data_IF_501114276500
#
_entry.id   IF_501114276500
#
_cell.length_a   1.000
_cell.length_b   1.000
_cell.length_c   1.000
_cell.angle_alpha   90.00
_cell.angle_beta   90.00
_cell.angle_gamma   90.00
#
_symmetry.space_group_name_H-M   'P 1'
#
loop_
_entity.id
_entity.type
_entity.pdbx_description
1 polymer ?
#
# COMPACT_ATOMS: atom_id res chain seq x y z
N UNK A 1 -11.55 -27.01 4.75
CA UNK A 1 -11.77 -27.04 3.41
C UNK A 1 -12.80 -25.73 3.31
N UNK A 2 -12.65 -24.16 2.48
CA UNK A 2 -12.84 -23.27 2.17
C UNK A 2 -13.68 -23.87 0.82
N UNK A 3 -15.15 -24.22 1.32
CA UNK A 3 -15.99 -24.19 0.36
C UNK A 3 -16.09 -23.06 -1.11
N UNK A 4 -15.76 -24.09 -2.14
CA UNK A 4 -15.99 -23.35 -3.47
C UNK A 4 -17.29 -22.48 -4.02
N UNK A 5 -17.16 -21.32 -4.18
CA UNK A 5 -18.77 -20.68 -4.60
C UNK A 5 -18.60 -21.11 -6.11
N UNK A 6 -19.71 -20.42 -6.22
CA UNK A 6 -20.02 -20.50 -8.09
C UNK A 6 -20.51 -19.07 -8.69
N UNK A 7 -20.03 -18.85 -9.70
CA UNK A 7 -20.68 -17.29 -9.95
C UNK A 7 -21.92 -17.62 -10.45
N UNK A 8 -23.29 -16.66 -9.91
CA UNK A 8 -24.51 -17.02 -10.27
C UNK A 8 -25.53 -15.66 -11.14
N UNK A 9 -24.54 -14.21 -11.07
CA UNK A 9 -24.85 -13.32 -11.32
C UNK A 9 -23.65 -12.51 -12.18
N UNK A 10 -23.33 -11.77 -12.89
CA UNK A 10 -22.07 -10.59 -13.40
C UNK A 10 -23.19 -9.42 -13.55
N UNK A 11 -22.20 -8.45 -13.25
CA UNK A 11 -23.01 -6.57 -13.72
C UNK A 11 -21.50 -5.99 -13.57
N UNK A 12 -20.87 -6.04 -14.48
CA UNK A 12 -19.50 -5.50 -14.68
C UNK A 12 -18.70 -5.81 -13.63
N UNK A 13 -17.87 -4.76 -13.04
CA UNK A 13 -16.95 -5.77 -11.99
C UNK A 13 -17.40 -6.52 -11.04
N UNK A 14 -18.59 -6.13 -10.82
CA UNK A 14 -19.01 -6.85 -9.27
C UNK A 14 -20.22 -7.81 -9.98
N UNK A 15 -19.78 -9.36 -9.08
CA UNK A 15 -19.96 -10.76 -9.57
C UNK A 15 -20.92 -10.97 -8.11
N UNK A 16 -22.29 -11.92 -8.36
CA UNK A 16 -22.70 -12.42 -7.05
C UNK A 16 -22.12 -13.82 -7.14
N UNK A 17 -21.75 -14.12 -5.90
CA UNK A 17 -21.40 -15.88 -6.34
C UNK A 17 -21.94 -16.44 -4.97
N UNK A 18 -22.80 -17.73 -5.49
CA UNK A 18 -23.35 -18.97 -4.16
C UNK A 18 -22.49 -19.50 -3.45
N UNK A 19 -22.62 -20.45 -2.55
CA UNK A 19 -22.01 -21.42 -1.87
C UNK A 19 -20.79 -20.75 -1.18
N UNK A 20 -20.82 -19.38 -0.87
CA UNK A 20 -19.35 -18.89 0.02
C UNK A 20 -19.94 -18.82 1.60
N UNK A 21 -20.33 -19.78 2.21
CA UNK A 21 -20.60 -19.83 3.09
C UNK A 21 -19.22 -19.69 3.99
N UNK A 22 -18.43 -19.26 4.95
CA UNK A 22 -17.60 -19.25 6.04
C UNK A 22 -16.46 -18.24 5.49
N UNK A 23 -16.59 -17.28 4.25
CA UNK A 23 -15.93 -15.85 3.71
C UNK A 23 -16.54 -15.12 4.45
N UNK A 24 -15.32 -13.87 4.54
CA UNK A 24 -15.20 -12.43 5.60
C UNK A 24 -15.32 -11.64 4.70
N UNK A 25 -15.89 -10.55 5.30
CA UNK A 25 -15.49 -9.63 4.47
C UNK A 25 -14.39 -8.77 4.13
N UNK A 26 -14.33 -8.38 3.40
CA UNK A 26 -12.77 -8.07 2.27
C UNK A 26 -12.11 -9.40 2.04
N UNK A 27 -12.07 -9.77 1.89
CA UNK A 27 -11.32 -11.09 2.06
C UNK A 27 -11.44 -11.70 0.22
N UNK A 28 -10.21 -11.85 -0.32
CA UNK A 28 -9.75 -11.61 -1.49
C UNK A 28 -9.70 -13.22 -1.95
N UNK A 29 -10.54 -13.10 -3.35
CA UNK A 29 -10.88 -14.67 -4.17
C UNK A 29 -10.73 -14.40 -4.92
N UNK A 30 -9.99 -15.49 -5.80
CA UNK A 30 -9.99 -15.60 -7.14
C UNK A 30 -11.24 -15.98 -8.12
N UNK A 31 -11.37 -15.56 -8.76
CA UNK A 31 -13.17 -15.39 -9.64
C UNK A 31 -12.55 -16.22 -10.67
N UNK A 32 -12.82 -17.14 -11.56
CA UNK A 32 -13.43 -18.00 -13.01
C UNK A 32 -12.23 -18.63 -13.29
N UNK A 33 -12.21 -19.07 -14.79
CA UNK A 33 -11.16 -19.52 -15.21
C UNK A 33 -9.88 -18.94 -15.23
N UNK A 34 -9.90 -18.05 -15.71
CA UNK A 34 -8.63 -16.59 -15.60
C UNK A 34 -7.96 -16.45 -14.14
N UNK A 35 -8.77 -16.94 -13.31
CA UNK A 35 -8.21 -16.80 -11.55
C UNK A 35 -8.05 -15.03 -11.28
N UNK A 36 -9.36 -13.65 -11.69
CA UNK A 36 -9.18 -13.07 -11.75
C UNK A 36 -8.95 -12.68 -10.01
N UNK A 37 -8.89 -11.49 -9.96
CA UNK A 37 -8.52 -10.85 -8.41
C UNK A 37 -9.65 -10.05 -7.98
N UNK A 38 -10.39 -10.71 -6.79
CA UNK A 38 -11.21 -9.88 -6.19
C UNK A 38 -11.76 -9.83 -4.86
N UNK A 39 -12.41 -8.94 -4.65
CA UNK A 39 -12.88 -8.39 -2.79
C UNK A 39 -13.83 -8.89 -2.59
N UNK A 40 -14.31 -9.75 -1.24
CA UNK A 40 -16.01 -9.97 -0.88
C UNK A 40 -16.10 -8.06 -0.07
N UNK A 41 -17.26 -7.70 -0.87
CA UNK A 41 -17.58 -6.26 -0.30
C UNK A 41 -19.28 -6.41 0.13
N UNK A 42 -19.78 -7.55 0.28
CA UNK A 42 -21.36 -7.50 0.62
C UNK A 42 -21.40 -9.30 1.00
N UNK A 43 -22.34 -9.74 2.20
CA UNK A 43 -22.41 -10.99 2.25
C UNK A 43 -23.89 -10.99 2.80
N UNK A 44 -24.45 -11.92 2.20
CA UNK A 44 -26.21 -12.12 2.67
C UNK A 44 -25.82 -14.05 2.64
N UNK A 45 -26.28 -14.58 3.74
CA UNK A 45 -26.38 -15.71 3.95
C UNK A 45 -24.95 -16.66 3.20
N UNK A 46 -25.33 -17.56 2.20
CA UNK A 46 -24.41 -17.72 1.27
C UNK A 46 -23.68 -17.62 0.14
N UNK A 47 -24.46 -16.27 -0.07
CA UNK A 47 -23.97 -15.32 -0.91
C UNK A 47 -23.17 -14.48 -0.78
N UNK A 48 -22.37 -13.92 -1.50
CA UNK A 48 -20.89 -13.65 -1.46
C UNK A 48 -21.42 -12.17 -2.86
N UNK A 49 -21.05 -10.48 -2.74
CA UNK A 49 -20.78 -9.89 -3.50
C UNK A 49 -19.74 -9.44 -3.76
N UNK A 50 -18.71 -9.42 -5.06
CA UNK A 50 -17.70 -9.08 -5.04
C UNK A 50 -17.05 -8.46 -6.30
N UNK A 51 -16.01 -7.89 -6.24
CA UNK A 51 -15.82 -6.80 -6.71
C UNK A 51 -14.09 -7.30 -7.49
N UNK A 52 -14.59 -7.53 -8.81
CA UNK A 52 -13.22 -8.26 -9.33
C UNK A 52 -12.43 -6.82 -10.27
N UNK A 53 -11.04 -6.57 -9.40
CA UNK A 53 -10.22 -5.83 -9.71
C UNK A 53 -9.29 -6.01 -11.20
N UNK A 54 -10.07 -6.56 -11.86
CA UNK A 54 -9.95 -6.64 -13.40
C UNK A 54 -11.10 -6.75 -14.09
N UNK A 55 -11.16 -6.99 -15.80
CA UNK A 55 -12.24 -6.80 -16.30
C UNK A 55 -12.76 -8.33 -16.69
N UNK A 56 -14.35 -7.98 -16.55
CA UNK A 56 -14.89 -9.30 -16.18
C UNK A 56 -15.18 -10.22 -17.73
N UNK A 57 -15.03 -8.77 -18.91
CA UNK A 57 -15.69 -9.66 -19.87
C UNK A 57 -15.24 -10.84 -20.52
N UNK A 58 -16.32 -11.34 -21.00
CA UNK A 58 -16.15 -13.00 -21.20
C UNK A 58 -16.42 -14.05 -20.12
N UNK A 59 -16.49 -13.97 -19.04
CA UNK A 59 -17.00 -14.44 -17.61
C UNK A 59 -18.09 -15.03 -17.84
N UNK A 60 -18.58 -16.19 -17.48
CA UNK A 60 -19.87 -16.76 -17.51
C UNK A 60 -20.29 -17.27 -16.07
N UNK A 61 -21.69 -16.89 -16.08
CA UNK A 61 -22.32 -17.56 -14.75
C UNK A 61 -22.00 -18.94 -14.81
N UNK A 62 -21.58 -19.91 -13.31
CA UNK A 62 -21.22 -21.17 -13.62
C UNK A 62 -19.77 -21.79 -12.94
N UNK A 63 -18.92 -20.40 -13.58
CA UNK A 63 -17.89 -20.66 -13.20
C UNK A 63 -17.00 -20.63 -11.57
N UNK A 64 -16.13 -20.33 -11.15
CA UNK A 64 -16.01 -21.27 -9.39
C UNK A 64 -15.34 -19.98 -9.08
N UNK A 65 -15.16 -19.84 -7.63
CA UNK A 65 -14.35 -18.66 -6.95
C UNK A 65 -14.35 -19.09 -5.53
N UNK A 66 -12.73 -18.90 -5.87
CA UNK A 66 -11.77 -19.77 -5.04
C UNK A 66 -11.80 -18.89 -3.98
N UNK A 67 -12.09 -18.65 -2.57
CA UNK A 67 -11.90 -17.64 -1.42
C UNK A 67 -10.17 -18.47 -1.07
N UNK A 68 -9.68 -16.91 -0.51
CA UNK A 68 -7.90 -17.08 0.17
C UNK A 68 -7.41 -17.40 0.93
N UNK A 69 -8.67 -16.75 1.97
CA UNK A 69 -8.62 -16.51 3.58
C UNK A 69 -7.91 -15.92 3.78
N UNK A 70 -7.98 -14.44 3.79
CA UNK A 70 -7.64 -13.13 4.26
C UNK A 70 -7.63 -12.47 3.10
N UNK A 71 -7.68 -11.01 4.26
CA UNK A 71 -7.96 -9.60 2.93
C UNK A 71 -6.64 -9.04 2.06
N UNK A 72 -7.39 -8.27 1.24
CA UNK A 72 -6.14 -7.69 0.50
C UNK A 72 -5.22 -6.92 1.24
N UNK A 73 -3.51 -7.62 1.24
CA UNK A 73 -2.39 -7.20 1.64
C UNK A 73 -1.19 -6.94 0.99
N UNK A 74 -0.29 -6.27 1.01
CA UNK A 74 0.90 -5.88 0.86
C UNK A 74 1.68 -6.99 1.18
N UNK A 75 2.99 -7.19 0.32
CA UNK A 75 4.01 -7.78 1.00
C UNK A 75 5.11 -6.91 1.31
N UNK A 76 5.29 -6.30 2.30
CA UNK A 76 6.78 -5.51 3.57
C UNK A 76 7.86 -6.10 3.03
N UNK A 77 9.14 -5.24 2.39
CA UNK A 77 10.32 -6.19 2.20
C UNK A 77 11.49 -5.33 1.71
N UNK A 78 12.13 -5.36 1.84
CA UNK A 78 13.42 -5.86 0.47
C UNK A 78 12.84 -5.70 -1.13
N UNK A 79 12.78 -4.67 -1.78
CA UNK A 79 12.34 -4.38 -3.33
C UNK A 79 11.19 -3.75 -3.26
N UNK A 80 10.94 -2.61 -2.48
CA UNK A 80 9.97 -1.91 -2.59
C UNK A 80 10.44 -0.58 -3.25
N UNK A 81 11.33 0.00 -2.30
CA UNK A 81 11.89 1.49 -3.00
C UNK A 81 12.49 1.10 -4.58
N UNK A 82 12.42 2.55 -5.05
CA UNK A 82 12.42 2.52 -6.27
C UNK A 82 11.37 1.68 -7.34
N UNK A 83 10.56 0.89 -7.05
CA UNK A 83 9.28 0.51 -7.64
C UNK A 83 8.15 0.78 -8.23
N UNK A 84 7.32 0.66 -9.33
CA UNK A 84 6.40 1.14 -9.86
C UNK A 84 5.32 -0.05 -9.72
N UNK A 85 4.08 0.27 -8.50
CA UNK A 85 3.03 -0.62 -8.79
C UNK A 85 1.84 -0.60 -9.41
N UNK A 86 0.95 -0.98 -9.50
CA UNK A 86 -0.61 -0.80 -9.73
C UNK A 86 -1.14 -0.68 -8.38
N UNK A 87 -2.63 -0.53 -8.29
CA UNK A 87 -3.19 -0.09 -7.41
C UNK A 87 -3.62 -1.15 -6.31
N UNK A 88 -3.20 -2.51 -6.49
CA UNK A 88 -2.87 -3.75 -5.49
C UNK A 88 -1.38 -4.40 -4.88
N UNK A 89 -0.48 -3.31 -5.34
CA UNK A 89 0.81 -3.85 -5.64
C UNK A 89 1.15 -4.72 -6.24
N UNK A 90 1.19 -5.16 -7.68
CA UNK A 90 1.59 -5.48 -9.13
C UNK A 90 2.82 -5.08 -9.29
N UNK A 91 3.97 -5.66 -9.52
CA UNK A 91 5.09 -4.26 -10.09
C UNK A 91 4.97 -4.13 -11.66
N UNK A 92 4.38 -3.03 -12.30
CA UNK A 92 4.64 -2.92 -13.53
C UNK A 92 5.62 -3.17 -14.59
N UNK A 93 6.77 -3.34 -14.22
CA UNK A 93 7.81 -3.24 -14.60
C UNK A 93 8.13 -5.12 -15.18
N UNK A 94 7.45 -5.72 -13.79
CA UNK A 94 7.89 -6.94 -14.24
C UNK A 94 6.64 -7.74 -14.86
N UNK A 95 4.84 -7.17 -14.96
CA UNK A 95 4.23 -6.88 -15.60
C UNK A 95 4.75 -6.77 -16.90
N UNK A 96 5.25 -5.81 -17.27
CA UNK A 96 5.41 -5.13 -18.99
C UNK A 96 6.59 -6.37 -19.40
N UNK A 97 7.62 -6.64 -18.71
CA UNK A 97 8.51 -7.80 -19.25
C UNK A 97 7.77 -9.78 -19.62
N UNK A 98 6.33 -10.06 -18.77
CA UNK A 98 5.99 -10.39 -18.95
C UNK A 98 4.75 -10.94 -19.78
N UNK A 99 3.91 -9.93 -19.97
CA UNK A 99 2.99 -9.55 -20.94
C UNK A 99 2.71 -8.59 -22.07
N UNK A 100 4.60 -7.24 -22.54
CA UNK A 100 4.64 -6.63 -22.99
C UNK A 100 4.03 -5.75 -22.73
N UNK A 101 3.30 -4.60 -23.58
CA UNK A 101 3.04 -3.22 -23.26
C UNK A 101 1.29 -3.02 -22.94
N UNK A 102 1.26 -4.55 -23.05
CA UNK A 102 -0.21 -4.78 -22.12
C UNK A 102 -0.78 -5.48 -21.07
N UNK A 103 -1.24 -5.26 -19.70
CA UNK A 103 -1.75 -6.13 -19.10
C UNK A 103 -2.34 -7.05 -19.59
N UNK A 104 -2.08 -8.16 -19.26
CA UNK A 104 -3.26 -9.39 -19.42
C UNK A 104 -4.33 -9.51 -18.23
N UNK A 105 -5.45 -10.57 -18.36
CA UNK A 105 -6.41 -11.28 -17.95
C UNK A 105 -5.54 -11.85 -16.88
N UNK A 106 -5.75 -12.00 -15.28
CA UNK A 106 -5.29 -12.90 -14.78
C UNK A 106 -3.45 -13.00 -14.13
N UNK A 107 -2.72 -11.82 -14.68
CA UNK A 107 -1.58 -11.96 -14.75
C UNK A 107 -1.26 -11.86 -13.31
N UNK A 108 -0.69 -12.86 -12.59
CA UNK A 108 -0.37 -13.52 -10.96
C UNK A 108 1.43 -12.87 -11.17
N UNK A 109 1.70 -11.89 -10.52
CA UNK A 109 2.97 -11.92 -10.43
C UNK A 109 3.52 -11.30 -8.96
N UNK A 110 4.74 -11.82 -8.41
CA UNK A 110 5.29 -11.34 -6.91
C UNK A 110 5.18 -10.01 -6.83
N UNK A 111 4.27 -9.34 -5.99
CA UNK A 111 4.96 -8.12 -5.02
C UNK A 111 6.02 -7.36 -5.31
N UNK A 112 6.44 -8.32 -4.68
CA UNK A 112 8.34 -8.06 -4.75
C UNK A 112 9.63 -9.08 -4.62
N UNK A 113 10.70 -9.53 -5.53
CA UNK A 113 11.52 -9.98 -6.29
C UNK A 113 11.59 -10.91 -4.78
N UNK A 114 10.73 -12.61 -5.21
CA UNK A 114 11.37 -13.32 -4.41
C UNK A 114 12.88 -14.25 -4.56
N UNK A 115 12.86 -14.23 -5.83
CA UNK A 115 14.44 -14.84 -5.92
C UNK A 115 15.78 -13.44 -5.56
N UNK A 116 15.39 -12.72 -5.77
CA UNK A 116 16.80 -11.82 -5.14
C UNK A 116 17.03 -11.98 -3.83
N UNK A 117 18.79 -12.11 -3.83
CA UNK A 117 19.03 -12.04 -2.75
C UNK A 117 19.59 -10.79 -2.08
N UNK A 118 19.49 -10.56 -1.28
CA UNK A 118 19.58 -9.72 -0.42
C UNK A 118 20.60 -9.92 0.65
N UNK A 119 21.70 -8.92 0.76
CA UNK A 119 22.80 -9.09 2.56
C UNK A 119 22.29 -8.33 3.69
N UNK A 120 21.51 -9.71 4.21
CA UNK A 120 21.43 -9.75 5.72
C UNK A 120 22.31 -9.29 6.92
N UNK A 121 22.15 -8.17 7.52
CA UNK A 121 22.97 -8.16 8.65
C UNK A 121 22.15 -8.12 10.16
N UNK A 122 22.70 -8.90 11.08
CA UNK A 122 21.75 -9.19 12.15
C UNK A 122 22.79 -7.93 13.53
N UNK A 123 22.01 -7.45 13.84
CA UNK A 123 21.58 -6.18 14.87
C UNK A 123 21.84 -6.73 16.35
N UNK A 124 20.78 -8.06 16.23
CA UNK A 124 20.64 -8.66 17.86
C UNK A 124 21.25 -10.19 17.53
N UNK A 125 20.88 -10.48 18.80
CA UNK A 125 22.20 -11.61 19.46
C UNK A 125 20.76 -12.81 19.39
N UNK A 126 21.11 -14.49 19.72
CA UNK A 126 20.28 -15.08 19.86
C UNK A 126 19.97 -15.12 21.55
N UNK A 127 18.51 -15.58 21.79
CA UNK A 127 18.28 -15.32 23.49
C UNK A 127 17.74 -14.09 23.95
N UNK A 128 17.85 -12.83 23.03
CA UNK A 128 16.89 -11.48 23.00
C UNK A 128 16.00 -11.64 23.34
N UNK A 129 15.38 -10.79 24.22
CA UNK A 129 13.76 -10.80 23.97
C UNK A 129 13.61 -9.20 23.24
N UNK A 130 12.56 -9.95 22.47
CA UNK A 130 12.15 -9.39 21.12
C UNK A 130 10.38 -9.19 21.36
N UNK A 131 9.60 -7.40 20.95
CA UNK A 131 8.41 -7.07 20.62
C UNK A 131 8.15 -6.95 19.30
N UNK A 132 7.03 -6.54 18.98
CA UNK A 132 6.51 -6.58 17.48
C UNK A 132 7.26 -4.97 17.77
N UNK A 133 7.67 -5.11 16.17
CA UNK A 133 8.34 -3.75 15.60
C UNK A 133 9.84 -3.65 16.23
N UNK A 134 10.25 -4.05 17.07
CA UNK A 134 11.95 -4.49 17.47
C UNK A 134 12.93 -4.44 15.82
N UNK A 135 13.60 -3.99 15.49
CA UNK A 135 14.89 -4.40 14.68
C UNK A 135 15.76 -5.21 15.16
N UNK A 136 15.68 -6.18 14.59
CA UNK A 136 16.49 -7.66 14.39
C UNK A 136 17.61 -7.42 13.22
N UNK A 137 17.86 -6.58 12.32
CA UNK A 137 18.81 -7.07 11.38
C UNK A 137 18.38 -5.45 10.06
N UNK A 138 19.76 -5.27 9.46
CA UNK A 138 19.24 -4.42 8.30
C UNK A 138 19.57 -4.79 6.70
N UNK A 139 19.16 -4.56 6.24
CA UNK A 139 19.45 -4.68 4.54
C UNK A 139 19.56 -3.21 3.64
N UNK A 140 20.92 -3.12 3.14
CA UNK A 140 21.01 -1.86 2.36
C UNK A 140 20.64 -2.39 1.02
N UNK A 141 18.94 -1.28 0.55
CA UNK A 141 18.06 -1.51 -0.40
C UNK A 141 18.34 -0.84 -1.43
N UNK A 142 18.86 0.86 -1.05
CA UNK A 142 18.93 1.22 -2.27
C UNK A 142 20.41 2.14 -1.58
N UNK A 143 20.82 3.23 -2.27
CA UNK A 143 22.20 3.56 -2.21
C UNK A 143 21.60 4.75 -0.91
N UNK A 144 19.95 4.95 -0.81
CA UNK A 144 19.72 6.25 0.09
C UNK A 144 18.46 5.70 1.28
N UNK A 145 18.70 4.34 1.37
CA UNK A 145 17.75 3.81 1.85
C UNK A 145 17.94 2.20 2.71
N UNK A 146 18.28 2.39 4.00
CA UNK A 146 18.48 0.94 4.71
C UNK A 146 17.31 0.11 5.18
N UNK A 147 16.67 -1.05 4.27
CA UNK A 147 15.99 -1.27 5.15
C UNK A 147 16.04 -2.32 6.78
N UNK A 148 15.02 -1.64 7.31
CA UNK A 148 15.44 -2.34 8.80
C UNK A 148 14.40 -3.76 9.41
N UNK A 149 14.97 -4.09 9.22
CA UNK A 149 14.00 -6.00 9.19
C UNK A 149 13.28 -5.98 10.61
N UNK A 150 11.97 -5.60 10.77
CA UNK A 150 11.55 -5.96 12.07
C UNK A 150 10.56 -7.04 12.36
N UNK A 151 10.17 -7.35 13.68
CA UNK A 151 9.70 -8.26 14.35
C UNK A 151 8.03 -7.75 14.07
N UNK A 152 7.82 -8.76 13.36
CA UNK A 152 5.82 -8.91 13.22
C UNK A 152 5.19 -8.00 14.46
N UNK A 153 4.38 -7.05 14.04
CA UNK A 153 3.71 -6.39 15.34
C UNK A 153 3.06 -6.89 16.52
N UNK A 154 2.60 -8.18 16.05
CA UNK A 154 2.19 -9.10 17.01
C UNK A 154 2.66 -10.09 17.20
N UNK A 155 3.95 -10.12 17.07
CA UNK A 155 4.83 -11.37 17.82
C UNK A 155 5.99 -10.79 18.75
N UNK A 156 5.51 -11.71 19.50
CA UNK A 156 6.56 -10.91 21.31
C UNK A 156 7.10 -12.26 21.54
N UNK A 157 8.29 -12.62 22.12
CA UNK A 157 9.08 -13.55 22.87
C UNK A 157 9.95 -13.62 23.05
N UNK A 158 11.38 -14.56 22.76
CA UNK A 158 12.62 -14.87 23.10
C UNK A 158 13.16 -15.21 21.46
N UNK A 159 14.05 -14.51 21.35
CA UNK A 159 14.65 -14.96 19.96
C UNK A 159 15.47 -16.33 19.80
N UNK A 160 14.98 -17.22 19.24
CA UNK A 160 15.86 -18.57 19.49
C UNK A 160 16.96 -18.66 18.36
N UNK A 161 16.75 -18.39 17.67
CA UNK A 161 18.29 -18.42 16.33
C UNK A 161 17.33 -17.05 15.51
N UNK A 162 18.76 -16.95 15.06
CA UNK A 162 18.69 -15.48 14.11
C UNK A 162 20.18 -15.90 12.76
N UNK A 163 19.84 -15.60 12.00
CA UNK A 163 20.87 -15.75 10.62
C UNK A 163 22.01 -14.95 10.53
N UNK A 164 23.13 -15.57 10.43
CA UNK A 164 24.72 -14.87 10.45
C UNK A 164 24.07 -13.68 8.89
N UNK A 165 25.72 -12.91 9.42
CA UNK A 165 25.57 -12.01 7.74
C UNK A 165 25.70 -12.78 6.51
N UNK A 166 24.50 -12.38 5.71
CA UNK A 166 24.84 -13.55 4.59
C UNK A 166 23.62 -12.71 3.80
N UNK A 167 23.79 -13.21 2.38
CA UNK A 167 22.95 -13.16 1.74
C UNK A 167 21.65 -14.04 1.40
N UNK A 168 20.58 -14.04 1.66
CA UNK A 168 19.05 -14.39 1.81
C UNK A 168 18.11 -13.87 0.92
N UNK A 169 17.01 -14.67 0.08
CA UNK A 169 15.91 -14.15 -0.21
C UNK A 169 14.90 -13.93 0.89
N UNK A 170 13.74 -12.91 0.01
CA UNK A 170 12.94 -12.15 1.29
C UNK A 170 12.01 -13.03 1.86
N UNK A 171 11.91 -14.74 1.36
CA UNK A 171 10.97 -15.55 2.15
C UNK A 171 12.08 -16.55 2.74
N UNK A 172 13.49 -16.56 2.82
CA UNK A 172 14.10 -17.41 3.41
C UNK A 172 13.66 -17.13 5.28
N UNK A 173 13.98 -17.60 6.05
CA UNK A 173 13.85 -17.89 7.26
C UNK A 173 15.04 -17.54 8.41
N UNK A 174 14.79 -16.39 8.16
CA UNK A 174 16.15 -15.61 9.10
C UNK A 174 16.27 -15.19 10.49
N UNK A 175 15.04 -15.84 10.82
CA UNK A 175 15.30 -15.50 12.41
C UNK A 175 14.01 -16.81 13.05
N UNK A 176 14.16 -17.20 14.53
CA UNK A 176 12.89 -17.88 15.07
C UNK A 176 12.50 -17.34 16.34
N UNK A 177 11.26 -16.79 16.44
CA UNK A 177 11.12 -16.33 18.15
C UNK A 177 10.24 -17.65 18.53
N UNK A 178 10.47 -17.54 19.82
CA UNK A 178 9.59 -18.78 20.79
C UNK A 178 8.80 -17.33 21.38
N UNK A 179 7.50 -17.92 21.04
CA UNK A 179 6.33 -17.16 22.17
C UNK A 179 5.84 -18.01 22.54
N UNK A 180 4.22 -17.50 23.12
CA UNK A 180 4.04 -18.48 24.04
C UNK A 180 2.79 -19.12 23.56
N UNK A 181 2.61 -19.07 22.08
CA UNK A 181 1.73 -20.04 21.52
C UNK A 181 2.85 -20.83 20.44
N UNK A 182 4.01 -20.98 20.63
CA UNK A 182 5.01 -21.62 20.12
C UNK A 182 5.97 -20.69 19.34
N UNK A 183 6.93 -21.37 18.60
CA UNK A 183 7.99 -20.71 17.75
C UNK A 183 7.54 -20.60 16.72
N UNK A 184 8.06 -19.17 16.60
CA UNK A 184 7.14 -18.53 14.88
C UNK A 184 8.49 -17.85 14.36
N UNK A 185 8.63 -18.18 13.09
CA UNK A 185 9.50 -18.21 11.57
C UNK A 185 9.46 -16.43 11.64
N UNK A 186 10.42 -15.75 11.53
CA UNK A 186 10.94 -14.42 10.67
C UNK A 186 11.61 -14.04 9.74
N UNK A 187 10.59 -13.85 8.58
CA UNK A 187 11.13 -13.67 7.30
C UNK A 187 11.55 -11.89 6.49
N UNK A 188 12.32 -11.98 5.98
CA UNK A 188 12.95 -10.34 5.67
C UNK A 188 11.74 -9.83 5.16
N UNK A 189 10.31 -10.39 4.54
CA UNK A 189 9.45 -9.81 4.27
C UNK A 189 7.98 -10.21 5.48
N UNK A 190 7.11 -9.41 5.08
CA UNK A 190 6.05 -9.67 6.20
C UNK A 190 4.30 -8.74 4.97
N UNK A 191 3.40 -9.34 5.74
CA UNK A 191 1.94 -9.17 4.87
C UNK A 191 1.22 -8.27 5.48
N UNK A 192 0.38 -7.08 5.26
CA UNK A 192 -0.41 -6.68 6.13
C UNK A 192 -1.58 -6.14 5.64
N UNK A 193 -2.62 -6.77 6.18
CA UNK A 193 -3.86 -6.05 5.46
C UNK A 193 -3.74 -4.98 5.00
N UNK A 194 -4.01 -3.82 3.54
CA UNK A 194 -4.29 -2.72 3.41
C UNK A 194 -5.25 -1.57 4.18
N UNK A 195 -6.53 -2.30 4.68
CA UNK A 195 -7.87 -1.62 5.33
C UNK A 195 -7.14 -1.34 7.30
N UNK A 196 -6.36 -2.20 7.28
CA UNK A 196 -5.97 -2.18 9.11
C UNK A 196 -4.63 -0.78 8.99
N UNK A 197 -5.06 0.36 9.37
CA UNK A 197 -3.42 0.73 10.22
C UNK A 197 -2.30 0.04 10.85
N UNK A 198 -1.41 0.34 10.41
CA UNK A 198 0.24 -0.37 11.60
C UNK A 198 -0.46 0.37 12.86
N UNK A 199 -0.36 -0.77 13.73
CA UNK A 199 0.03 0.07 15.26
C UNK A 199 1.27 0.84 15.85
N UNK A 200 0.82 2.09 16.66
CA UNK A 200 2.06 2.88 17.20
C UNK A 200 1.79 3.01 18.37
N UNK A 201 2.98 3.12 19.93
CA UNK A 201 2.58 3.36 21.00
C UNK A 201 1.69 4.51 21.24
N UNK A 202 2.24 5.66 21.31
CA UNK A 202 1.73 7.07 21.03
C UNK A 202 1.53 7.63 19.70
N UNK A 203 0.28 8.82 19.59
CA UNK A 203 0.66 9.93 18.65
C UNK A 203 0.89 11.26 19.50
N UNK A 204 1.87 11.72 18.53
CA UNK A 204 2.13 13.14 19.13
C UNK A 204 1.70 14.45 18.41
N UNK A 205 2.28 15.23 19.53
CA UNK A 205 1.40 16.66 18.88
C UNK A 205 2.63 17.02 17.21
N UNK A 206 2.07 17.36 16.27
CA UNK A 206 2.71 18.16 15.29
C UNK A 206 3.14 19.42 15.46
N UNK A 207 4.53 19.22 16.13
CA UNK A 207 5.13 20.34 16.90
C UNK A 207 6.54 20.52 15.79
N UNK A 208 6.62 19.48 14.72
CA UNK A 208 7.95 19.81 13.63
C UNK A 208 7.40 19.93 12.78
N UNK A 209 7.50 21.67 11.67
CA UNK A 209 7.71 21.43 10.47
C UNK A 209 7.85 20.83 9.38
N UNK A 210 7.27 20.34 8.45
CA UNK A 210 7.69 19.82 7.09
C UNK A 210 8.01 20.91 6.41
N UNK A 211 9.19 20.22 6.11
CA UNK A 211 9.93 21.87 5.16
C UNK A 211 9.48 21.19 3.77
N UNK A 212 8.87 22.11 2.76
CA UNK A 212 8.62 21.41 1.90
C UNK A 212 9.30 22.16 0.51
N UNK A 213 9.66 23.05 0.97
CA UNK A 213 11.02 23.34 0.15
C UNK A 213 10.56 24.87 -0.78
N UNK A 214 9.66 24.75 -0.46
CA UNK A 214 8.66 25.81 -1.67
C UNK A 214 8.16 26.89 -0.32
N UNK A 215 9.05 28.32 -0.85
CA UNK A 215 8.98 29.59 0.39
C UNK A 215 7.52 29.94 0.94
N UNK A 216 6.58 30.24 -0.48
CA UNK A 216 5.22 30.65 -0.42
C UNK A 216 4.33 29.44 0.55
N UNK A 217 4.41 28.18 0.44
CA UNK A 217 4.03 26.88 1.06
C UNK A 217 4.56 26.93 2.86
N UNK A 218 5.82 27.34 2.94
CA UNK A 218 6.51 26.96 4.13
C UNK A 218 5.96 28.55 5.38
N UNK A 219 5.93 29.50 4.56
CA UNK A 219 5.76 30.90 5.14
C UNK A 219 4.29 30.80 5.35
N UNK A 220 3.54 31.12 4.30
CA UNK A 220 1.55 30.97 4.58
C UNK A 220 1.26 29.74 4.91
N UNK A 221 1.46 28.86 4.78
CA UNK A 221 0.77 27.83 4.81
C UNK A 221 1.35 26.35 5.61
N UNK A 222 2.06 26.46 6.06
CA UNK A 222 3.04 25.05 7.03
C UNK A 222 2.54 24.36 7.17
N UNK A 223 3.01 23.20 7.26
CA UNK A 223 2.60 21.86 6.83
C UNK A 223 3.62 21.14 8.13
N UNK A 224 2.97 20.13 8.76
CA UNK A 224 3.91 19.86 10.04
C UNK A 224 4.11 18.18 9.94
N UNK A 225 5.10 17.20 9.97
CA UNK A 225 5.30 16.37 10.17
C UNK A 225 4.43 15.48 10.42
N UNK A 226 4.42 14.27 10.08
CA UNK A 226 2.46 13.79 10.09
C UNK A 226 1.30 14.57 9.99
N UNK A 227 1.43 15.49 9.46
CA UNK A 227 0.24 16.54 9.18
C UNK A 227 -0.55 16.17 7.89
N UNK A 228 -1.39 16.32 7.57
CA UNK A 228 -2.40 16.39 6.64
C UNK A 228 -2.61 17.82 5.67
N UNK A 229 -2.10 18.16 4.44
CA UNK A 229 -2.48 18.81 3.74
C UNK A 229 -3.62 18.94 2.24
N UNK A 230 -4.53 19.46 1.78
CA UNK A 230 -5.03 19.31 0.68
C UNK A 230 -4.59 20.30 -0.11
N UNK A 231 -4.47 20.10 -1.45
CA UNK A 231 -4.26 21.42 -2.84
C UNK A 231 -5.38 21.02 -3.86
N UNK A 232 -6.64 21.66 -2.98
CA UNK A 232 -7.43 21.96 -3.92
C UNK A 232 -7.35 23.10 -5.48
N UNK A 233 -8.13 22.59 -6.13
CA UNK A 233 -8.41 23.21 -7.36
C UNK A 233 -8.79 22.68 -9.18
N UNK A 234 -9.33 22.98 -9.56
CA UNK A 234 -9.80 22.71 -11.17
C UNK A 234 -8.63 21.88 -11.99
N UNK A 235 -9.02 21.84 -12.96
CA UNK A 235 -8.33 20.95 -13.84
C UNK A 235 -6.85 22.02 -14.77
N UNK A 236 -5.53 21.62 -14.47
CA UNK A 236 -4.97 22.39 -14.56
C UNK A 236 -4.32 23.75 -14.16
N UNK A 237 -4.83 23.67 -12.74
CA UNK A 237 -4.09 24.24 -11.53
C UNK A 237 -3.11 24.32 -11.21
N UNK A 238 -2.33 23.07 -11.40
CA UNK A 238 -0.55 23.10 -10.89
C UNK A 238 -0.66 21.84 -10.15
N UNK A 239 -2.10 21.16 -9.73
CA UNK A 239 -1.83 19.84 -8.41
C UNK A 239 -1.02 19.60 -8.63
N UNK A 240 -0.81 18.54 -9.53
CA UNK A 240 0.03 17.54 -9.99
C UNK A 240 1.68 18.48 -10.24
N UNK A 241 1.72 19.05 -10.60
CA UNK A 241 3.31 19.91 -10.15
C UNK A 241 3.49 20.07 -8.67
N UNK A 242 2.50 20.77 -8.23
CA UNK A 242 2.82 21.44 -7.04
C UNK A 242 3.55 19.80 -5.98
N UNK A 243 2.60 18.46 -6.11
CA UNK A 243 2.99 17.56 -5.70
C UNK A 243 3.91 17.00 -5.76
N UNK A 244 4.28 17.23 -7.31
CA UNK A 244 5.87 16.89 -7.65
C UNK A 244 7.37 17.70 -7.19
N UNK A 245 6.75 18.57 -7.56
CA UNK A 245 7.66 19.70 -6.08
C UNK A 245 8.02 19.07 -4.82
N UNK A 246 7.06 18.62 -4.14
CA UNK A 246 6.74 18.61 -2.97
C UNK A 246 7.54 16.92 -2.95
N UNK A 247 7.66 16.21 -3.43
CA UNK A 247 8.30 14.84 -3.76
C UNK A 247 9.85 14.90 -3.78
N UNK A 248 9.96 16.13 -4.69
CA UNK A 248 11.50 16.60 -4.67
C UNK A 248 12.08 16.99 -3.70
N UNK A 249 11.85 18.56 -2.81
CA UNK A 249 12.26 19.43 -2.08
C UNK A 249 11.90 19.18 -0.84
N UNK A 250 10.79 18.23 -0.32
CA UNK A 250 10.52 17.89 1.00
C UNK A 250 10.96 17.05 1.88
N UNK A 251 11.68 18.11 3.01
CA UNK A 251 12.38 16.92 4.12
C UNK A 251 11.59 16.42 4.68
N UNK A 252 11.22 14.83 3.84
CA UNK A 252 11.08 13.65 4.24
C UNK A 252 11.71 12.43 3.71
N UNK A 253 12.14 11.15 4.46
CA UNK A 253 13.44 10.62 4.29
C UNK A 253 12.69 9.58 2.81
N UNK A 254 11.57 9.31 2.56
CA UNK A 254 11.03 8.06 1.41
C UNK A 254 9.86 9.20 1.24
N UNK A 255 9.56 8.92 -0.30
CA UNK A 255 8.33 9.23 -0.86
C UNK A 255 7.41 8.21 -0.97
N UNK A 256 5.89 8.13 -1.24
CA UNK A 256 5.05 7.36 -1.86
C UNK A 256 4.42 8.07 -2.37
N UNK A 257 4.41 7.98 -3.74
CA UNK A 257 3.32 8.55 -4.85
C UNK A 257 2.70 7.69 -5.18
N UNK A 258 1.05 7.73 -5.27
CA UNK A 258 -0.06 7.16 -5.35
C UNK A 258 -0.43 8.31 -6.77
N UNK A 259 -0.69 7.85 -7.59
CA UNK A 259 -1.34 8.21 -8.66
C UNK A 259 -2.78 7.58 -8.61
N UNK A 260 -3.87 8.19 -8.32
CA UNK A 260 -5.01 7.29 -8.24
C UNK A 260 -6.38 8.06 -8.85
N UNK A 261 -6.22 6.93 -9.89
CA UNK A 261 -7.23 7.80 -11.49
C UNK A 261 -6.85 8.72 -12.31
N UNK A 262 -5.62 9.12 -11.94
CA UNK A 262 -5.33 10.02 -13.29
C UNK A 262 -4.99 9.59 -14.35
N UNK A 263 -4.93 10.42 -15.57
CA UNK A 263 -5.13 10.10 -16.65
C UNK A 263 -3.45 9.77 -17.09
N UNK A 264 -3.99 8.78 -18.20
CA UNK A 264 -2.20 7.63 -18.50
C UNK A 264 -1.17 8.88 -18.97
N UNK A 265 -1.95 9.60 -19.49
CA UNK A 265 -0.49 10.56 -20.21
C UNK A 265 0.12 11.39 -19.00
N UNK A 266 -0.36 11.91 -17.93
CA UNK A 266 -0.10 12.93 -16.83
C UNK A 266 0.84 11.69 -15.58
N UNK A 267 0.06 10.34 -15.97
CA UNK A 267 1.06 9.06 -15.54
C UNK A 267 2.08 8.88 -15.88
N UNK A 268 2.41 8.96 -17.32
CA UNK A 268 2.94 8.09 -17.94
C UNK A 268 4.28 9.49 -18.18
N UNK A 269 4.04 10.94 -17.58
CA UNK A 269 5.11 11.84 -17.61
C UNK A 269 5.94 11.52 -16.06
N UNK A 270 4.87 11.36 -14.96
CA UNK A 270 5.50 11.10 -14.08
C UNK A 270 6.36 10.03 -13.78
N UNK A 271 6.17 8.91 -14.53
CA UNK A 271 6.91 7.56 -14.75
C UNK A 271 8.15 7.68 -15.36
N UNK A 272 8.18 8.80 -16.23
CA UNK A 272 9.13 9.30 -16.95
C UNK A 272 10.12 10.38 -16.66
N UNK A 273 9.52 11.08 -15.60
CA UNK A 273 10.65 12.04 -14.84
C UNK A 273 10.70 11.70 -13.79
N UNK A 274 9.76 10.90 -13.07
CA UNK A 274 10.55 10.47 -11.64
C UNK A 274 11.87 9.98 -11.43
N UNK A 275 12.27 9.14 -12.11
CA UNK A 275 13.71 7.98 -12.47
C UNK A 275 14.51 9.11 -12.66
N UNK A 276 14.31 10.59 -13.91
CA UNK A 276 16.05 11.00 -14.26
C UNK A 276 15.53 12.12 -13.13
N UNK A 277 14.89 12.33 -12.31
CA UNK A 277 15.37 13.40 -11.06
C UNK A 277 16.06 13.20 -10.46
N UNK A 278 17.07 13.64 -10.09
CA UNK A 278 17.53 13.47 -8.89
C UNK A 278 17.19 14.53 -8.08
N UNK A 279 17.74 13.76 -6.16
CA UNK A 279 17.25 14.07 -5.02
C UNK A 279 18.43 15.68 -4.82
N UNK A 280 17.83 17.08 -4.27
CA UNK A 280 18.53 17.99 -4.61
C UNK A 280 19.22 17.83 -3.27
N UNK A 281 19.23 17.14 -2.42
CA UNK A 281 20.25 16.98 -0.91
C UNK A 281 21.26 15.97 -0.94
N UNK A 282 21.12 14.52 -1.90
CA UNK A 282 22.36 13.53 -1.94
C UNK A 282 22.64 13.66 -3.40
N UNK A 283 21.95 14.13 -4.31
CA UNK A 283 22.85 14.56 -5.86
C UNK A 283 22.10 13.05 -6.26
N UNK A 284 20.98 11.94 -5.87
CA UNK A 284 21.49 10.69 -6.13
C UNK A 284 19.89 10.65 -6.70
N UNK A 285 19.58 9.49 -7.77
CA UNK A 285 18.60 8.79 -8.11
C UNK A 285 17.37 9.48 -7.39
N UNK A 286 15.80 10.15 -7.92
CA UNK A 286 15.07 10.21 -6.38
C UNK A 286 14.54 9.00 -6.19
N UNK A 287 14.10 8.05 -7.11
CA UNK A 287 13.76 6.86 -7.12
C UNK A 287 14.58 6.09 -5.70
N UNK A 288 15.90 6.37 -5.72
CA UNK A 288 16.56 5.41 -4.46
C UNK A 288 16.13 5.72 -3.47
N UNK A 289 14.51 6.63 -2.87
CA UNK A 289 13.86 6.98 -1.87
C UNK A 289 12.70 6.81 -1.98
N UNK A 290 11.98 6.80 -3.41
CA UNK A 290 10.74 6.86 -3.79
C UNK A 290 9.90 5.67 -4.15
N UNK A 291 8.51 5.38 -3.81
CA UNK A 291 7.48 4.34 -3.94
C UNK A 291 6.51 5.12 -5.07
N UNK A 292 6.42 4.40 -6.42
CA UNK A 292 5.18 4.58 -6.99
C UNK A 292 4.02 3.75 -6.80
N UNK A 293 3.11 4.55 -6.89
CA UNK A 293 1.65 3.50 -7.36
C UNK A 293 1.13 4.29 -8.32
N UNK A 294 0.66 3.77 -9.30
CA UNK A 294 0.45 4.26 -10.66
C UNK A 294 -1.25 3.44 -11.47
N UNK A 295 -1.91 3.80 -10.92
CA UNK A 295 -3.10 3.42 -11.08
C UNK A 295 -3.89 4.75 -12.15
N UNK A 296 -4.39 4.22 -13.18
CA UNK A 296 -4.68 5.29 -14.33
C UNK A 296 -6.01 5.32 -14.53
N UNK A 297 -6.49 6.22 -15.06
CA UNK A 297 -8.51 6.44 -15.23
C UNK A 297 -8.82 5.09 -16.05
N UNK A 298 -8.32 5.04 -17.03
CA UNK A 298 -8.42 3.23 -17.65
C UNK A 298 -8.29 2.41 -16.77
N UNK A 299 -7.96 2.10 -15.87
CA UNK A 299 -7.56 0.79 -14.91
C UNK A 299 -8.96 0.65 -14.26
N UNK A 300 -9.44 -0.44 -14.16
CA UNK A 300 -10.55 -0.72 -13.11
C UNK A 300 -10.93 -0.28 -11.71
N UNK A 301 -12.08 0.07 -11.32
CA UNK A 301 -12.44 0.79 -10.19
C UNK A 301 -11.93 0.60 -8.79
N UNK A 302 -12.47 -0.94 -8.72
CA UNK A 302 -11.76 -1.76 -7.60
C UNK A 302 -9.89 -1.04 -6.99
N UNK A 303 -9.23 -1.33 -8.37
CA UNK A 303 -8.17 -0.93 -8.25
C UNK A 303 -7.82 0.28 -7.77
N UNK A 304 -8.27 1.13 -8.29
CA UNK A 304 -8.83 2.72 -8.17
C UNK A 304 -8.75 2.95 -6.78
N UNK A 305 -9.88 2.16 -5.95
CA UNK A 305 -10.30 2.63 -4.65
C UNK A 305 -9.11 2.04 -3.42
N UNK A 306 -8.48 1.17 -4.19
CA UNK A 306 -7.67 0.30 -3.34
C UNK A 306 -6.10 1.06 -3.13
N UNK A 307 -5.64 1.83 -3.83
CA UNK A 307 -4.26 2.44 -4.06
C UNK A 307 -3.80 2.97 -2.96
N UNK A 308 -5.01 4.33 -2.45
CA UNK A 308 -4.90 5.07 -1.56
C UNK A 308 -4.39 3.75 0.07
N UNK A 309 -4.90 2.98 0.14
CA UNK A 309 -4.85 2.00 1.36
C UNK A 309 -3.31 1.32 0.79
N UNK A 310 -3.36 0.86 -0.05
CA UNK A 310 -1.75 0.56 -0.85
C UNK A 310 -0.64 1.24 -0.44
N UNK A 311 -0.49 2.40 -0.92
CA UNK A 311 -0.14 3.57 -0.71
C UNK A 311 0.73 4.20 1.29
N UNK A 312 -0.58 3.78 1.39
CA UNK A 312 -0.77 4.82 2.58
C UNK A 312 0.03 3.49 3.98
N UNK A 313 -0.30 2.20 3.77
CA UNK A 313 -0.08 1.06 4.54
C UNK A 313 1.69 0.87 4.00
N UNK A 314 2.38 1.47 3.21
CA UNK A 314 3.58 1.04 2.10
C UNK A 314 4.40 2.32 3.45
N UNK A 315 3.85 3.24 3.16
CA UNK A 315 4.29 4.43 4.34
C UNK A 315 4.34 4.30 5.38
N UNK A 316 3.52 3.47 6.24
CA UNK A 316 3.34 3.11 7.54
C UNK A 316 4.12 2.25 7.97
N UNK A 317 4.82 1.45 6.83
CA UNK A 317 5.93 -0.01 7.02
C UNK A 317 6.87 1.31 6.81
N UNK A 318 7.40 1.92 6.43
CA UNK A 318 8.93 2.78 6.44
C UNK A 318 8.68 3.49 7.74
N UNK A 319 7.37 4.16 8.35
CA UNK A 319 7.67 4.73 9.46
C UNK A 319 8.13 3.67 10.54
N UNK A 320 7.14 2.66 10.87
CA UNK A 320 7.92 2.02 11.79
C UNK A 320 9.02 1.77 11.99
N UNK A 321 9.90 1.59 10.64
CA UNK A 321 11.79 1.55 10.57
C UNK A 321 12.20 3.20 11.17
N UNK A 322 11.39 3.89 11.76
CA UNK A 322 12.21 5.45 12.39
C UNK A 322 11.96 6.57 11.07
N UNK A 323 11.50 6.30 9.99
CA UNK A 323 11.27 6.89 8.86
C UNK A 323 10.95 7.98 8.83
N UNK A 324 10.45 9.35 8.40
CA UNK A 324 9.94 10.34 8.18
C UNK A 324 9.51 9.87 6.72
N UNK A 325 8.25 9.88 6.79
CA UNK A 325 7.32 9.56 5.01
C UNK A 325 6.02 10.78 4.67
N UNK A 326 6.76 11.06 3.44
CA UNK A 326 5.27 11.95 2.53
C UNK A 326 4.75 11.36 1.31
N UNK A 327 3.55 10.85 1.93
CA UNK A 327 2.91 10.45 1.07
C UNK A 327 2.08 11.57 -0.06
N UNK A 328 2.21 11.46 -1.11
CA UNK A 328 1.55 12.11 -2.32
C UNK A 328 0.11 11.41 -2.36
N UNK A 329 -0.81 11.81 -2.97
CA UNK A 329 -2.24 11.23 -3.34
C UNK A 329 -2.48 12.17 -4.48
N UNK A 330 -2.68 11.85 -5.77
CA UNK A 330 -3.23 12.39 -7.10
C UNK A 330 -3.91 11.86 -7.87
N UNK A 331 -5.35 11.90 -7.61
CA UNK A 331 -6.39 12.41 -6.67
C UNK A 331 -7.12 11.45 -5.82
N UNK A 332 -7.19 12.24 -4.68
CA UNK A 332 -8.51 11.66 -3.63
C UNK A 332 -9.98 12.15 -4.08
N UNK A 333 -9.52 13.11 -5.47
CA UNK A 333 -11.45 13.21 -5.65
C UNK A 333 -11.73 11.95 -6.77
N UNK A 334 -10.71 10.93 -7.22
CA UNK A 334 -10.99 10.24 -8.14
C UNK A 334 -10.93 8.83 -7.54
N UNK A 335 -10.55 8.92 -5.84
CA UNK A 335 -11.20 7.83 -5.05
C UNK A 335 -12.10 8.01 -4.74
N UNK A 336 -12.84 9.46 -4.36
CA UNK A 336 -13.62 9.52 -4.46
C UNK A 336 -14.92 9.08 -5.22
N UNK A 337 -14.72 9.52 -6.45
CA UNK A 337 -15.33 9.09 -7.48
C UNK A 337 -15.55 7.40 -7.90
N UNK A 338 -14.31 6.92 -7.36
CA UNK A 338 -14.40 5.17 -7.69
C UNK A 338 -15.34 4.42 -6.93
N UNK A 339 -15.45 5.06 -5.17
CA UNK A 339 -16.32 4.74 -3.94
C UNK A 339 -17.72 4.95 -4.82
N UNK A 340 -18.25 6.36 -5.40
CA UNK A 340 -19.64 6.61 -5.76
C UNK A 340 -19.95 5.72 -6.83
N UNK A 341 -18.98 5.47 -7.83
CA UNK A 341 -19.25 4.21 -8.65
C UNK A 341 -19.68 2.54 -8.07
N UNK A 342 -18.94 2.20 -7.00
CA UNK A 342 -19.14 0.81 -6.13
C UNK A 342 -20.31 1.04 -5.93
N UNK A 343 -20.82 1.90 -5.25
CA UNK A 343 -21.94 2.34 -4.29
C UNK A 343 -22.88 2.62 -5.30
N UNK A 344 -22.90 2.94 -6.32
CA UNK A 344 -24.05 3.28 -7.45
C UNK A 344 -24.18 1.27 -7.91
N UNK A 345 -23.23 0.52 -7.94
CA UNK A 345 -23.42 -0.57 -8.79
C UNK A 345 -24.09 -1.61 -7.64
N UNK A 346 -23.56 -1.60 -6.49
CA UNK A 346 -24.70 -1.94 -5.08
C UNK A 346 -25.69 -1.67 -4.96
N UNK A 347 -26.23 -0.58 -5.60
CA UNK A 347 -27.27 -0.25 -5.24
C UNK A 347 -28.00 0.61 -3.88
N UNK A 348 -27.09 0.72 -3.10
CA UNK A 348 -26.91 1.78 -2.04
C UNK A 348 -27.33 3.13 -2.59
N UNK A 349 -28.14 3.41 -0.81
CA UNK A 349 -28.92 4.73 -1.05
C UNK A 349 -27.92 5.59 -1.40
N UNK A 350 -27.89 7.02 -2.56
CA UNK A 350 -27.03 8.01 -2.88
C UNK A 350 -26.87 8.90 -1.79
N UNK A 351 -26.35 9.39 -1.29
CA UNK A 351 -26.17 11.04 -0.27
C UNK A 351 -25.55 11.84 -1.39
N UNK A 352 -25.37 13.11 -0.69
CA UNK A 352 -25.05 14.50 -1.41
C UNK A 352 -24.31 14.08 -2.36
N UNK A 353 -24.94 14.88 -3.95
CA UNK A 353 -24.20 14.70 -5.22
C UNK A 353 -23.90 13.00 -5.53
N UNK A 354 -24.52 12.17 -4.88
CA UNK A 354 -24.46 10.28 -5.57
C UNK A 354 -23.41 10.07 -5.19
N UNK A 355 -22.55 10.39 -4.40
CA UNK A 355 -21.68 9.94 -3.26
C UNK A 355 -22.47 8.87 -2.22
N UNK A 356 -21.36 8.10 -1.74
CA UNK A 356 -21.56 7.31 -0.39
C UNK A 356 -22.28 7.66 0.48
N UNK A 357 -22.98 8.02 1.20
CA UNK A 357 -23.16 8.27 2.48
C UNK A 357 -22.33 8.40 3.69
N UNK A 358 -21.12 7.15 3.64
CA UNK A 358 -19.74 7.23 4.08
C UNK A 358 -18.80 7.19 3.87
N UNK A 359 -18.94 8.38 2.85
CA UNK A 359 -18.16 9.20 2.14
C UNK A 359 -16.45 9.57 2.92
N UNK A 360 -17.44 10.85 3.76
CA UNK A 360 -16.52 11.50 4.84
C UNK A 360 -16.27 10.41 6.14
N UNK A 361 -16.69 9.48 6.69
CA UNK A 361 -16.27 8.69 7.46
C UNK A 361 -14.76 7.97 6.85
N UNK A 362 -14.73 7.33 5.50
CA UNK A 362 -14.18 6.62 4.49
C UNK A 362 -12.24 7.71 4.62
N UNK A 363 -12.93 9.13 4.23
CA UNK A 363 -11.70 10.50 3.79
C UNK A 363 -11.12 10.62 5.05
N UNK A 364 -11.85 10.53 6.48
CA UNK A 364 -11.19 11.06 7.76
C UNK A 364 -10.86 9.48 8.27
N UNK A 365 -11.01 8.03 8.43
CA UNK A 365 -9.94 7.09 8.42
C UNK A 365 -8.67 7.22 7.36
N UNK A 366 -8.54 7.57 6.55
CA UNK A 366 -7.24 7.47 5.60
C UNK A 366 -6.34 8.63 5.95
N UNK A 367 -6.85 10.24 6.10
CA UNK A 367 -6.39 10.73 6.64
C UNK A 367 -5.65 10.78 8.24
N UNK A 368 -6.75 9.90 8.62
CA UNK A 368 -6.43 9.74 10.32
C UNK A 368 -4.97 8.87 10.18
N UNK A 369 -4.62 7.97 9.75
CA UNK A 369 -3.55 7.67 9.41
C UNK A 369 -2.20 8.09 9.19
N UNK A 370 -2.37 9.01 8.84
CA UNK A 370 -1.26 10.38 8.97
C UNK A 370 -0.76 10.68 10.46
N UNK A 371 0.10 10.75 10.93
CA UNK A 371 0.88 11.35 12.41
C UNK A 371 2.21 10.86 12.43
N UNK A 372 2.61 11.87 13.04
CA UNK A 372 3.96 11.71 14.09
C UNK A 372 3.71 10.91 15.06
N UNK A 373 4.61 9.66 15.30
CA UNK A 373 4.43 8.85 16.21
C UNK A 373 5.42 8.27 16.92
N UNK A 374 5.09 7.29 18.40
CA UNK A 374 6.30 7.31 18.77
C UNK A 374 5.66 5.93 18.52
N UNK A 375 6.96 4.72 17.48
CA UNK A 375 6.82 3.22 16.74
C UNK A 375 6.68 2.61 17.84
N UNK A 376 5.76 1.33 17.64
CA UNK A 376 5.84 -0.24 18.75
C UNK A 376 7.29 -0.39 18.74
N UNK A 377 7.35 -1.19 19.80
CA UNK A 377 8.66 -1.92 20.02
C UNK A 377 10.14 -1.65 21.60
N UNK A 378 10.71 -1.99 21.33
CA UNK A 378 11.26 -1.86 23.01
C UNK A 378 11.94 -0.67 23.06
N UNK A 379 12.31 0.06 21.52
CA UNK A 379 12.90 1.60 21.58
C UNK A 379 11.73 2.44 21.41
N UNK A 380 11.91 3.13 22.34
CA UNK A 380 11.17 4.53 21.72
C UNK A 380 11.44 5.42 20.45
N UNK A 381 10.78 5.42 19.41
CA UNK A 381 11.79 5.81 17.83
C UNK A 381 10.51 6.77 17.43
N UNK A 382 10.63 7.82 16.96
CA UNK A 382 9.81 9.06 16.74
C UNK A 382 9.84 8.45 14.71
N UNK A 383 8.84 8.91 14.64
CA UNK A 383 8.34 8.90 13.00
C UNK A 383 7.31 8.97 12.27
N UNK A 384 7.14 9.96 11.23
CA UNK A 384 6.12 10.49 11.04
C UNK A 384 5.77 10.06 9.14
N UNK A 385 4.36 9.94 8.72
CA UNK A 385 3.75 10.04 8.20
C UNK A 385 2.98 11.17 7.61
N UNK A 386 3.45 12.16 7.07
CA UNK A 386 2.79 13.27 6.52
C UNK A 386 1.69 12.79 5.24
N UNK A 387 0.30 13.29 4.91
CA UNK A 387 0.16 13.30 4.25
C UNK A 387 -0.65 14.42 2.84
N UNK A 388 -0.53 14.43 1.80
CA UNK A 388 -1.05 15.24 0.72
C UNK A 388 -1.71 15.14 -0.59
N UNK A 389 -3.14 15.37 -0.36
CA UNK A 389 -4.37 15.19 -1.59
C UNK A 389 -4.34 16.08 -1.91
N UNK A 390 -4.52 15.69 -3.69
CA UNK A 390 -5.13 16.87 -5.09
C UNK A 390 -6.69 16.59 -4.48
N UNK A 391 -6.99 17.80 -4.79
CA UNK A 391 -8.51 17.85 -4.67
C UNK A 391 -8.78 18.16 -5.72
N UNK A 392 -10.12 18.19 -6.80
CA UNK A 392 -10.84 18.68 -7.61
C UNK A 392 -11.89 19.03 -7.52
#
# INVERSE_FOLDING_TARGET
MTAEGKIIKIAGPVITADGMRGTQMYEMVKVGEDKLIGEIIELEGDTATIQVYEETAGMKPGEVVEPTGGPLSVELGPGIIGSIFDGIQRPLETIKIKTGDYIERGVDVPSIPKDKKWTFKPLVTSGAEVKGGDIIGEVQETSAVTQKIMIPPNISGVLKNIASEGNYTVEEDIAEVDTNKGPVKIQMMQKWAVRVGRPYKDKLDPDIPLITGQRAQDTFFPVAKGGTAAIPGPFGSGKTVTQQQLAKWADADIIVYVGCGERGNEMTEVLKEFPELEDPKTGKPLMDRTVLIANTSNMPVAAREACVYTGITIAEYFRDMGYDVALMADSTSRWAEAMREISGRLEEMPGEEGYPAYLASRLAQFYERAGRVTTVGTEDKTASVSVVGAVS
#
